data_IF_479763604452
#
_entry.id   IF_479763604452
#
_cell.length_a   1.000
_cell.length_b   1.000
_cell.length_c   1.000
_cell.angle_alpha   90.00
_cell.angle_beta   90.00
_cell.angle_gamma   90.00
#
_symmetry.space_group_name_H-M   'P 1'
#
loop_
_entity.id
_entity.type
_entity.pdbx_description
1 polymer ?
#
# COMPACT_ATOMS: atom_id res chain seq x y z
N UNK A 1 -15.40 -8.23 -19.41
CA UNK A 1 -14.09 -8.54 -20.38
C UNK A 1 -12.96 -8.44 -20.07
N UNK A 2 -11.90 -8.98 -20.59
CA UNK A 2 -10.82 -8.95 -20.11
C UNK A 2 -9.70 -8.42 -19.62
N UNK A 3 -9.24 -8.22 -18.49
CA UNK A 3 -8.34 -7.26 -17.94
C UNK A 3 -7.12 -7.86 -17.57
N UNK A 4 -6.26 -6.81 -17.83
CA UNK A 4 -4.68 -7.15 -17.84
C UNK A 4 -4.13 -5.95 -16.73
N UNK A 5 -3.86 -6.43 -15.50
CA UNK A 5 -2.92 -5.92 -14.91
C UNK A 5 -1.48 -6.24 -14.92
N UNK A 6 -1.16 -4.82 -14.98
CA UNK A 6 0.64 -4.72 -14.84
C UNK A 6 0.97 -3.61 -13.64
N UNK A 7 1.14 -4.90 -12.45
CA UNK A 7 1.77 -4.17 -10.77
C UNK A 7 3.36 -3.94 -11.28
N UNK A 8 3.59 -2.72 -10.86
CA UNK A 8 5.29 -2.58 -10.58
C UNK A 8 5.82 -2.87 -9.46
N UNK A 9 5.47 -3.62 -8.56
CA UNK A 9 5.76 -4.27 -7.34
C UNK A 9 4.70 -5.31 -6.71
N UNK A 10 5.07 -6.95 -6.50
CA UNK A 10 3.97 -7.73 -6.01
C UNK A 10 4.86 -8.55 -4.77
N UNK A 11 3.93 -9.17 -4.24
CA UNK A 11 4.36 -10.25 -3.42
C UNK A 11 5.20 -11.26 -3.31
N UNK A 12 6.29 -11.66 -2.85
CA UNK A 12 6.94 -11.10 -1.59
C UNK A 12 7.30 -9.67 -1.64
N UNK A 13 7.51 -8.59 -2.30
CA UNK A 13 8.57 -7.37 -2.65
C UNK A 13 7.08 -6.43 -2.13
N UNK A 14 5.94 -6.53 -1.53
CA UNK A 14 4.42 -5.99 -1.21
C UNK A 14 3.67 -5.88 -2.95
N UNK A 15 2.52 -4.46 -2.60
CA UNK A 15 1.61 -4.85 -3.49
C UNK A 15 0.53 -5.63 -3.52
N UNK A 16 0.45 -6.23 -1.97
CA UNK A 16 -1.01 -6.99 -1.64
C UNK A 16 -2.47 -6.75 -2.19
N UNK A 17 -2.09 -5.26 -2.40
CA UNK A 17 -3.52 -4.79 -3.11
C UNK A 17 -3.77 -4.75 -4.04
N UNK A 18 -3.05 -5.16 -5.35
CA UNK A 18 -2.65 -5.52 -6.46
C UNK A 18 -3.54 -6.87 -6.50
N UNK A 19 -3.56 -7.85 -5.78
CA UNK A 19 -4.01 -9.32 -5.71
C UNK A 19 -5.56 -8.83 -5.39
N UNK A 20 -5.45 -7.87 -4.18
CA UNK A 20 -6.94 -7.99 -3.66
C UNK A 20 -7.96 -7.24 -4.64
N UNK A 21 -7.33 -6.21 -5.87
CA UNK A 21 -8.35 -5.45 -6.91
C UNK A 21 -7.97 -6.79 -8.12
N UNK A 22 -7.27 -7.41 -8.17
CA UNK A 22 -7.44 -8.31 -9.26
C UNK A 22 -8.36 -9.51 -8.66
N UNK A 23 -9.06 -9.96 -7.43
CA UNK A 23 -9.69 -11.02 -6.93
C UNK A 23 -10.72 -10.33 -7.48
N UNK A 24 -11.30 -9.08 -6.82
CA UNK A 24 -12.62 -8.37 -6.72
C UNK A 24 -12.73 -8.47 -8.16
N UNK A 25 -12.27 -7.71 -8.89
CA UNK A 25 -12.55 -7.48 -10.55
C UNK A 25 -12.86 -9.42 -11.37
N UNK A 26 -11.99 -9.98 -10.49
CA UNK A 26 -12.62 -11.87 -10.98
C UNK A 26 -14.30 -12.11 -10.14
N UNK A 27 -14.10 -11.00 -9.01
CA UNK A 27 -15.64 -11.90 -8.26
C UNK A 27 -16.66 -11.03 -9.26
N UNK A 28 -16.67 -9.80 -9.90
CA UNK A 28 -17.08 -8.99 -11.01
C UNK A 28 -17.50 -10.54 -11.63
N UNK A 29 -16.68 -11.30 -12.80
CA UNK A 29 -17.53 -11.87 -13.73
C UNK A 29 -16.13 -11.63 -14.59
N UNK A 30 -14.75 -11.03 -14.54
CA UNK A 30 -13.84 -10.39 -15.25
C UNK A 30 -13.04 -11.62 -15.53
N UNK A 31 -12.18 -11.70 -16.96
CA UNK A 31 -11.17 -12.69 -16.82
C UNK A 31 -10.13 -11.59 -16.69
N UNK A 32 -8.74 -12.05 -15.80
CA UNK A 32 -8.09 -11.44 -15.14
C UNK A 32 -6.96 -12.08 -15.32
N UNK A 33 -5.66 -10.92 -16.03
CA UNK A 33 -4.74 -11.65 -15.78
C UNK A 33 -3.48 -11.22 -14.64
N UNK A 34 -1.97 -10.94 -15.20
CA UNK A 34 -0.89 -10.28 -14.22
C UNK A 34 0.13 -10.31 -15.22
N UNK A 35 0.79 -9.72 -15.48
CA UNK A 35 1.92 -9.29 -16.06
C UNK A 35 2.85 -8.67 -15.13
N UNK A 36 3.99 -9.21 -14.63
CA UNK A 36 4.55 -8.71 -13.52
C UNK A 36 5.96 -9.14 -13.93
N UNK A 37 6.99 -8.10 -13.50
CA UNK A 37 8.44 -8.09 -14.04
C UNK A 37 8.90 -6.90 -12.38
N UNK A 38 9.89 -8.37 -11.82
CA UNK A 38 10.18 -7.75 -10.31
C UNK A 38 11.71 -7.34 -10.83
N UNK A 39 11.91 -5.87 -10.35
CA UNK A 39 13.26 -5.62 -10.46
C UNK A 39 14.29 -5.50 -9.47
N UNK A 40 15.32 -6.25 -9.42
CA UNK A 40 15.94 -6.75 -8.38
C UNK A 40 17.22 -6.21 -8.03
N UNK A 41 17.49 -5.12 -7.48
CA UNK A 41 18.78 -4.83 -6.79
C UNK A 41 19.59 -5.43 -6.08
N UNK A 42 20.84 -5.19 -6.73
CA UNK A 42 22.00 -5.93 -5.79
C UNK A 42 22.36 -5.58 -4.51
N UNK A 43 22.21 -3.82 -4.50
CA UNK A 43 22.21 -3.46 -2.94
C UNK A 43 20.64 -3.94 -1.87
N UNK A 44 19.54 -4.02 -2.48
CA UNK A 44 18.42 -4.11 -1.98
C UNK A 44 18.27 -5.41 -0.97
N UNK A 45 18.40 -6.13 -2.60
CA UNK A 45 18.01 -7.44 -2.47
C UNK A 45 19.19 -8.56 -3.22
N UNK A 46 20.69 -8.64 -2.07
CA UNK A 46 21.12 -9.11 -2.55
C UNK A 46 21.48 -10.81 -2.64
N UNK A 47 20.73 -11.20 -2.08
CA UNK A 47 20.69 -12.82 -1.82
C UNK A 47 19.42 -12.64 -3.00
N UNK A 48 18.59 -12.45 -3.28
CA UNK A 48 17.93 -12.63 -4.16
C UNK A 48 17.63 -12.14 -5.94
N UNK A 49 19.09 -11.74 -5.64
CA UNK A 49 19.42 -10.65 -7.13
C UNK A 49 21.00 -11.74 -7.44
N UNK A 50 21.20 -12.75 -6.41
CA UNK A 50 22.01 -13.64 -6.98
C UNK A 50 20.97 -14.99 -7.17
N UNK A 51 20.14 -15.14 -6.36
CA UNK A 51 19.27 -16.35 -6.79
C UNK A 51 18.12 -16.51 -7.18
N UNK A 52 17.63 -16.01 -7.46
CA UNK A 52 16.14 -15.51 -8.26
C UNK A 52 16.16 -16.13 -9.40
N UNK A 53 15.37 -16.64 -9.63
CA UNK A 53 14.79 -17.16 -11.31
C UNK A 53 14.59 -15.75 -12.02
N UNK A 54 15.12 -16.04 -13.33
CA UNK A 54 15.52 -14.94 -13.99
C UNK A 54 14.29 -15.27 -15.61
N UNK A 55 14.33 -16.28 -16.19
CA UNK A 55 13.44 -16.92 -16.97
C UNK A 55 11.72 -16.56 -16.61
N UNK A 56 11.23 -16.61 -17.75
CA UNK A 56 9.90 -16.33 -17.57
C UNK A 56 9.15 -17.39 -16.90
N UNK A 57 7.85 -17.39 -16.22
CA UNK A 57 7.39 -18.66 -15.54
C UNK A 57 5.66 -18.05 -15.43
N UNK A 58 4.71 -19.10 -15.29
CA UNK A 58 3.25 -19.02 -15.04
C UNK A 58 3.12 -19.75 -13.59
N UNK A 59 2.15 -18.71 -12.44
CA UNK A 59 1.50 -19.42 -11.52
C UNK A 59 0.10 -19.26 -12.02
N UNK A 60 -0.64 -20.29 -11.38
CA UNK A 60 -2.05 -20.27 -10.78
C UNK A 60 -2.55 -19.86 -9.42
N UNK A 61 -2.73 -18.35 -9.17
CA UNK A 61 -3.45 -18.24 -8.17
C UNK A 61 -4.80 -19.22 -7.80
N UNK A 62 -5.45 -19.34 -6.86
CA UNK A 62 -6.92 -20.16 -6.47
C UNK A 62 -7.28 -19.27 -5.14
N UNK A 63 -7.58 -18.06 -5.54
CA UNK A 63 -8.12 -17.25 -4.42
C UNK A 63 -9.81 -17.43 -4.16
N UNK A 64 -10.50 -18.37 -4.70
CA UNK A 64 -11.75 -18.49 -4.62
C UNK A 64 -11.69 -20.22 -4.41
N UNK A 65 -12.82 -20.78 -3.13
CA UNK A 65 -12.86 -22.05 -3.63
C UNK A 65 -13.66 -22.65 -4.13
N UNK A 66 -13.72 -21.66 -5.48
CA UNK A 66 -14.20 -22.52 -6.75
C UNK A 66 -13.39 -22.58 -7.71
N UNK A 67 -13.73 -23.07 -9.13
CA UNK A 67 -11.94 -23.27 -10.54
C UNK A 67 -11.98 -22.07 -10.57
N UNK A 68 -12.46 -20.86 -10.05
CA UNK A 68 -11.89 -19.55 -10.65
C UNK A 68 -10.23 -19.38 -10.50
N UNK A 69 -9.51 -19.14 -11.35
CA UNK A 69 -7.95 -18.78 -11.42
C UNK A 69 -7.91 -17.44 -11.65
N UNK A 70 -6.34 -16.78 -11.38
CA UNK A 70 -5.70 -15.96 -11.84
C UNK A 70 -4.36 -16.32 -12.27
N UNK A 71 -4.25 -16.42 -13.48
CA UNK A 71 -2.73 -16.42 -14.28
C UNK A 71 -2.05 -15.52 -14.05
N UNK A 72 -0.88 -15.60 -13.45
CA UNK A 72 0.09 -14.85 -13.08
C UNK A 72 1.72 -15.12 -13.67
N UNK A 73 1.95 -14.21 -14.81
CA UNK A 73 2.54 -14.55 -15.94
C UNK A 73 3.98 -13.60 -14.91
N UNK A 74 4.91 -14.53 -14.55
CA UNK A 74 6.16 -13.31 -14.11
C UNK A 74 7.80 -13.50 -14.49
N UNK A 75 8.27 -12.94 -14.51
CA UNK A 75 9.86 -13.05 -14.55
C UNK A 75 10.43 -11.89 -13.54
N UNK A 76 11.74 -12.05 -13.41
CA UNK A 76 12.53 -10.92 -12.74
C UNK A 76 13.28 -10.38 -13.65
N UNK A 77 13.85 -9.07 -13.44
CA UNK A 77 14.97 -8.48 -13.93
C UNK A 77 16.20 -7.85 -12.82
N UNK A 78 17.88 -7.97 -13.10
CA UNK A 78 18.08 -7.55 -12.80
C UNK A 78 18.82 -5.75 -12.95
N UNK A 79 18.53 -5.16 -11.81
CA UNK A 79 18.36 -3.48 -12.16
C UNK A 79 20.43 -3.16 -12.01
N UNK A 80 20.70 -2.77 -12.58
CA UNK A 80 21.83 -1.84 -12.74
C UNK A 80 21.71 -0.39 -12.21
N UNK A 81 23.10 -0.83 -10.60
CA UNK A 81 22.86 0.43 -9.69
C UNK A 81 23.09 1.70 -10.58
N UNK A 82 21.90 2.83 -10.08
CA UNK A 82 22.00 4.47 -10.37
C UNK A 82 21.82 4.62 -12.12
N UNK A 83 21.10 3.48 -12.69
CA UNK A 83 21.02 3.73 -13.97
C UNK A 83 19.71 3.33 -14.02
N UNK A 84 18.42 4.72 -13.60
CA UNK A 84 17.21 4.58 -13.41
C UNK A 84 16.70 3.96 -14.92
N UNK A 85 16.91 5.13 -15.87
CA UNK A 85 16.38 5.02 -17.87
C UNK A 85 16.71 3.94 -18.31
N UNK A 86 18.01 3.05 -18.05
CA UNK A 86 18.05 2.01 -18.47
C UNK A 86 17.22 0.91 -17.94
N UNK A 87 17.21 0.59 -16.66
CA UNK A 87 16.25 0.16 -15.83
C UNK A 87 14.78 0.03 -16.29
N UNK A 88 14.19 1.26 -16.62
CA UNK A 88 12.76 1.81 -17.25
C UNK A 88 12.65 1.20 -18.24
N UNK A 89 13.73 1.74 -19.44
CA UNK A 89 13.45 1.30 -20.74
C UNK A 89 13.69 -0.45 -20.77
N UNK A 90 14.72 -1.27 -20.06
CA UNK A 90 14.41 -2.41 -20.14
C UNK A 90 13.39 -3.50 -19.40
N UNK A 91 12.15 -2.62 -18.10
CA UNK A 91 11.41 -3.45 -17.48
C UNK A 91 10.52 -3.30 -19.20
N UNK A 92 10.16 -1.96 -19.56
CA UNK A 92 9.07 -1.85 -20.76
C UNK A 92 9.33 -2.91 -21.85
N UNK A 93 10.46 -3.28 -22.26
CA UNK A 93 10.97 -3.91 -23.32
C UNK A 93 10.22 -5.70 -22.76
N UNK A 94 10.74 -5.65 -22.05
CA UNK A 94 10.74 -7.27 -21.18
C UNK A 94 8.84 -6.86 -21.23
N UNK A 95 8.15 -6.00 -20.78
CA UNK A 95 7.01 -5.94 -20.19
C UNK A 95 6.00 -6.21 -21.31
N UNK A 96 6.99 -5.80 -22.43
CA UNK A 96 5.91 -5.62 -24.07
C UNK A 96 6.14 -7.13 -24.47
N UNK A 97 7.65 -7.69 -24.39
CA UNK A 97 7.70 -8.79 -24.75
C UNK A 97 6.72 -10.23 -24.28
N UNK A 98 6.66 -9.90 -22.78
CA UNK A 98 6.01 -11.16 -21.73
C UNK A 98 4.30 -10.39 -22.61
N UNK A 99 4.01 -9.38 -22.92
CA UNK A 99 2.14 -8.73 -23.44
C UNK A 99 2.10 -9.80 -24.65
N UNK A 100 3.18 -9.60 -25.52
CA UNK A 100 2.98 -10.39 -26.87
C UNK A 100 3.18 -11.92 -26.64
N UNK A 101 3.35 -12.92 -25.50
CA UNK A 101 3.59 -14.14 -25.36
C UNK A 101 2.30 -14.56 -24.52
N UNK A 102 1.80 -13.36 -23.64
CA UNK A 102 0.51 -13.60 -23.00
C UNK A 102 -0.77 -13.69 -24.36
N UNK A 103 -0.96 -12.37 -25.35
CA UNK A 103 -1.70 -12.72 -25.68
C UNK A 103 -1.70 -13.42 -26.66
N UNK A 104 -0.49 -14.01 -27.33
CA UNK A 104 -0.68 -15.58 -27.88
C UNK A 104 -1.54 -16.73 -27.41
N UNK A 105 -1.47 -16.76 -26.07
CA UNK A 105 -2.03 -18.10 -25.18
C UNK A 105 -3.78 -17.54 -24.73
N UNK A 106 -3.54 -16.17 -24.58
CA UNK A 106 -5.21 -15.86 -23.38
C UNK A 106 -6.09 -14.72 -24.28
N UNK A 107 -5.55 -15.08 -25.67
CA UNK A 107 -6.13 -13.37 -26.66
C UNK A 107 -5.71 -11.51 -25.33
N UNK A 108 -5.96 -11.31 -27.03
CA UNK A 108 -6.15 -9.55 -26.23
C UNK A 108 -6.76 -9.35 -25.28
N UNK A 109 -6.08 -8.64 -24.17
CA UNK A 109 -6.90 -7.80 -23.13
C UNK A 109 -7.92 -6.52 -23.79
N UNK A 110 -9.09 -6.57 -23.54
CA UNK A 110 -10.12 -5.41 -23.47
C UNK A 110 -9.66 -4.01 -22.93
N UNK A 111 -8.64 -4.46 -21.77
CA UNK A 111 -8.13 -3.27 -20.84
C UNK A 111 -6.94 -3.47 -20.29
N UNK A 112 -5.90 -2.59 -19.95
CA UNK A 112 -4.49 -2.33 -19.47
C UNK A 112 -4.91 -1.73 -17.98
N UNK A 113 -4.69 -2.35 -16.88
CA UNK A 113 -4.90 -1.23 -15.22
C UNK A 113 -3.35 -1.46 -14.55
N UNK A 114 -2.64 -0.69 -14.87
CA UNK A 114 -1.34 -0.46 -14.34
C UNK A 114 -1.12 0.29 -12.72
N UNK A 115 -0.42 -0.85 -11.83
CA UNK A 115 -0.19 -0.27 -10.80
C UNK A 115 0.62 0.82 -10.17
N UNK A 116 0.68 1.87 -10.00
CA UNK A 116 1.85 3.19 -10.19
C UNK A 116 2.26 3.50 -12.01
N UNK A 117 2.23 4.25 -12.08
CA UNK A 117 2.83 5.18 -13.09
C UNK A 117 4.34 4.92 -13.54
N UNK A 118 4.95 4.91 -12.37
CA UNK A 118 6.11 4.28 -12.17
C UNK A 118 6.47 2.75 -12.43
N UNK A 119 7.35 2.17 -13.96
CA UNK A 119 7.77 0.95 -14.34
C UNK A 119 6.27 0.10 -15.50
N UNK A 120 5.41 0.19 -13.94
CA UNK A 120 4.29 -0.23 -14.93
C UNK A 120 2.98 0.28 -16.28
N UNK A 121 2.68 1.56 -15.66
CA UNK A 121 2.67 2.52 -16.27
C UNK A 121 2.83 3.19 -17.74
N UNK A 122 4.40 3.47 -17.32
CA UNK A 122 5.07 3.94 -19.03
C UNK A 122 5.51 2.52 -19.63
N UNK A 123 5.36 1.46 -19.33
CA UNK A 123 5.31 -0.20 -19.84
C UNK A 123 3.79 -0.08 -20.41
N UNK A 124 2.79 -0.05 -19.74
CA UNK A 124 0.81 0.20 -20.30
C UNK A 124 0.75 1.09 -21.48
N UNK A 125 1.53 2.38 -21.46
CA UNK A 125 1.21 3.17 -22.56
C UNK A 125 2.07 2.62 -23.71
N UNK A 126 3.33 1.92 -23.45
CA UNK A 126 3.84 1.74 -24.84
C UNK A 126 3.04 0.55 -26.01
N UNK A 127 2.43 -0.35 -25.04
CA UNK A 127 1.98 -1.03 -25.80
C UNK A 127 0.37 -0.87 -25.81
N UNK A 128 -0.18 0.20 -25.06
CA UNK A 128 -1.42 0.56 -25.52
C UNK A 128 -1.23 1.52 -27.03
N UNK A 129 -0.30 2.19 -27.44
CA UNK A 129 0.04 3.17 -28.17
C UNK A 129 0.32 1.97 -29.45
N UNK A 130 0.75 1.01 -29.14
CA UNK A 130 1.02 -0.52 -30.43
C UNK A 130 0.17 -1.14 -30.79
N UNK A 131 -0.78 -0.99 -29.88
CA UNK A 131 -2.16 -2.26 -29.59
C UNK A 131 -3.24 -1.37 -30.07
N UNK A 132 -3.49 0.06 -29.49
CA UNK A 132 -4.38 0.50 -29.37
C UNK A 132 -5.52 -0.36 -28.19
N UNK A 133 -4.75 -0.57 -27.41
CA UNK A 133 -5.44 -0.96 -25.95
C UNK A 133 -5.89 0.37 -24.78
N UNK A 134 -6.60 0.77 -24.36
CA UNK A 134 -7.13 1.62 -23.68
C UNK A 134 -5.99 1.58 -22.45
N UNK A 135 -5.69 2.12 -21.65
CA UNK A 135 -4.71 1.71 -20.19
C UNK A 135 -5.43 2.42 -19.41
N UNK A 136 -5.36 2.24 -17.18
CA UNK A 136 -5.90 3.00 -16.71
C UNK A 136 -4.09 3.10 -15.73
N UNK A 137 -4.17 3.93 -14.89
CA UNK A 137 -3.24 3.75 -13.86
C UNK A 137 -3.67 4.37 -12.75
N UNK A 138 -3.66 3.18 -11.11
CA UNK A 138 -3.65 3.50 -10.10
C UNK A 138 -2.64 3.83 -9.12
N UNK A 139 -2.04 5.18 -8.89
CA UNK A 139 -1.26 5.29 -8.22
C UNK A 139 -1.33 5.42 -6.43
N UNK A 140 -0.33 4.69 -6.18
CA UNK A 140 0.01 3.76 -4.68
C UNK A 140 0.91 4.85 -4.02
N UNK A 141 1.92 5.63 -4.73
CA UNK A 141 3.19 6.13 -3.90
C UNK A 141 2.88 7.16 -3.55
N UNK A 142 3.31 7.31 -2.55
CA UNK A 142 3.33 9.00 -1.76
C UNK A 142 3.94 9.81 -2.20
N UNK A 143 3.57 11.23 -2.46
CA UNK A 143 4.62 12.06 -2.70
C UNK A 143 5.71 12.26 -1.76
N UNK A 144 5.83 11.71 -0.62
CA UNK A 144 6.97 11.60 0.47
C UNK A 144 7.75 10.45 -0.25
N UNK A 145 7.67 9.43 -0.98
CA UNK A 145 8.27 8.99 -2.11
C UNK A 145 9.27 9.55 -3.24
N UNK A 146 8.22 10.36 -3.54
CA UNK A 146 9.17 11.45 -4.77
C UNK A 146 9.72 12.50 -4.25
N UNK A 147 9.32 12.65 -3.44
CA UNK A 147 10.20 14.09 -3.08
C UNK A 147 11.77 13.82 -2.56
N UNK A 148 12.78 14.71 -2.91
CA UNK A 148 14.45 14.11 -2.00
C UNK A 148 14.46 13.84 -0.80
N UNK A 149 13.64 14.83 0.48
CA UNK A 149 13.99 14.70 1.57
C UNK A 149 13.65 12.85 1.58
N UNK A 150 13.51 11.73 0.98
CA UNK A 150 12.79 10.61 1.31
C UNK A 150 13.97 9.58 0.62
N UNK A 151 15.40 10.61 -0.06
CA UNK A 151 16.39 10.01 -1.08
C UNK A 151 15.94 9.08 -2.54
N UNK A 152 14.51 9.27 -2.88
CA UNK A 152 13.98 9.17 -4.16
C UNK A 152 14.98 9.72 -5.41
N UNK A 153 15.30 8.33 -6.17
CA UNK A 153 16.79 9.09 -7.15
C UNK A 153 15.63 9.93 -8.21
N UNK A 154 14.48 9.88 -8.31
CA UNK A 154 13.57 10.33 -9.46
C UNK A 154 13.22 11.63 -9.51
N UNK A 155 13.49 12.16 -8.31
CA UNK A 155 13.14 13.81 -7.93
C UNK A 155 14.08 14.55 -8.74
N UNK A 156 15.25 14.16 -9.10
CA UNK A 156 16.94 14.56 -9.71
C UNK A 156 16.64 14.10 -11.11
N UNK A 157 15.70 13.52 -11.75
CA UNK A 157 15.36 12.61 -12.89
C UNK A 157 14.57 13.36 -13.72
N UNK A 158 15.08 14.70 -14.54
CA UNK A 158 13.80 15.47 -15.42
C UNK A 158 13.70 14.85 -15.94
N UNK A 159 13.80 13.71 -17.11
CA UNK A 159 13.31 12.94 -18.09
C UNK A 159 12.40 11.77 -17.84
N UNK A 160 12.66 11.28 -16.63
CA UNK A 160 12.14 9.86 -15.99
C UNK A 160 10.72 11.14 -15.69
N UNK A 161 11.25 11.62 -15.10
CA UNK A 161 9.53 12.58 -14.25
C UNK A 161 8.57 12.79 -15.98
N UNK A 162 9.25 13.25 -17.13
CA UNK A 162 8.78 13.95 -18.32
C UNK A 162 8.11 12.42 -18.91
N UNK A 163 8.25 11.22 -19.02
CA UNK A 163 8.24 9.87 -19.29
C UNK A 163 6.52 9.49 -18.37
N UNK A 164 6.81 9.46 -16.74
CA UNK A 164 5.71 9.19 -15.80
C UNK A 164 4.47 10.09 -15.96
N UNK A 165 4.73 11.48 -16.07
CA UNK A 165 4.02 12.41 -16.58
C UNK A 165 3.14 12.18 -18.27
N UNK A 166 4.32 11.79 -19.42
CA UNK A 166 3.81 11.36 -20.30
C UNK A 166 2.74 10.03 -20.01
N UNK A 167 2.92 9.13 -18.90
CA UNK A 167 2.05 8.15 -19.02
C UNK A 167 1.10 8.54 -18.05
N UNK A 168 0.91 9.42 -17.40
CA UNK A 168 -0.54 9.89 -16.79
C UNK A 168 -1.24 10.57 -17.67
N UNK A 169 -0.40 11.46 -18.42
CA UNK A 169 -1.37 12.22 -19.25
C UNK A 169 -2.15 11.38 -20.35
N UNK A 170 -1.76 10.54 -21.16
CA UNK A 170 -1.77 9.07 -22.14
C UNK A 170 -2.68 8.49 -21.61
N UNK A 171 -2.86 8.21 -19.95
CA UNK A 171 -3.86 7.16 -19.68
C UNK A 171 -5.46 7.73 -19.70
N UNK A 172 -6.59 6.64 -19.75
CA UNK A 172 -7.93 7.10 -20.29
C UNK A 172 -8.48 7.35 -19.05
N UNK A 173 -7.91 7.15 -17.92
CA UNK A 173 -7.65 7.78 -16.33
C UNK A 173 -6.50 7.08 -15.11
N UNK A 174 -6.69 8.40 -14.32
CA UNK A 174 -5.60 8.16 -13.35
C UNK A 174 -6.44 7.69 -12.13
N UNK A 175 -6.09 6.81 -11.19
CA UNK A 175 -6.72 6.37 -10.08
C UNK A 175 -5.89 6.54 -9.20
N UNK A 176 -6.63 7.38 -8.21
CA UNK A 176 -5.77 7.69 -7.00
C UNK A 176 -6.54 6.95 -5.79
N UNK A 177 -5.99 6.61 -4.80
CA UNK A 177 -6.53 5.91 -3.78
C UNK A 177 -6.96 6.46 -2.30
N UNK A 178 -7.02 8.26 -2.48
CA UNK A 178 -7.18 9.54 -1.74
C UNK A 178 -6.94 10.61 -2.71
N UNK A 179 -8.50 11.79 -1.94
CA UNK A 179 -8.24 13.00 -2.95
C UNK A 179 -6.89 13.66 -2.82
N UNK A 180 -6.31 13.41 -1.60
CA UNK A 180 -5.23 13.81 -1.45
C UNK A 180 -4.04 13.67 -2.09
N UNK A 181 -4.42 12.70 -2.73
CA UNK A 181 -3.02 12.09 -3.91
C UNK A 181 -3.18 12.82 -5.03
N UNK A 182 -4.38 13.33 -5.45
CA UNK A 182 -4.71 14.07 -6.89
C UNK A 182 -3.89 15.23 -6.64
N UNK A 183 -4.09 15.82 -5.45
CA UNK A 183 -3.05 17.56 -5.23
C UNK A 183 -1.70 16.97 -5.02
N UNK A 184 -1.06 16.07 -4.78
CA UNK A 184 0.17 15.44 -4.51
C UNK A 184 0.79 15.40 -5.97
N UNK A 185 -0.04 14.51 -7.15
CA UNK A 185 -0.19 14.16 -8.39
C UNK A 185 0.22 15.51 -8.88
N UNK A 186 -1.04 16.37 -9.19
CA UNK A 186 -0.76 17.17 -9.31
C UNK A 186 0.54 18.67 -8.97
N UNK A 187 0.72 18.73 -8.52
CA UNK A 187 2.12 19.38 -7.89
C UNK A 187 3.79 18.89 -8.58
N UNK A 188 3.45 17.59 -8.61
CA UNK A 188 4.89 16.71 -8.95
C UNK A 188 4.47 16.23 -11.00
N UNK A 189 3.56 16.36 -11.30
CA UNK A 189 3.61 15.99 -12.82
C UNK A 189 2.44 16.95 -13.33
N UNK A 190 2.06 18.10 -12.58
CA UNK A 190 0.69 18.82 -13.75
C UNK A 190 -0.77 18.20 -13.27
N UNK A 191 -1.57 18.96 -14.08
CA UNK A 191 -3.00 18.51 -14.10
C UNK A 191 -3.94 18.00 -15.02
N UNK A 192 -2.79 17.80 -16.22
CA UNK A 192 -3.16 17.39 -17.61
C UNK A 192 -3.41 15.90 -17.96
N UNK A 193 -4.20 15.56 -16.67
CA UNK A 193 -4.79 13.92 -16.89
C UNK A 193 -6.18 13.87 -16.00
N UNK A 194 -6.92 13.27 -16.57
CA UNK A 194 -8.62 12.92 -15.41
C UNK A 194 -7.68 12.04 -14.25
N UNK A 195 -8.71 12.46 -13.31
CA UNK A 195 -8.57 12.02 -11.87
C UNK A 195 -9.66 11.20 -11.49
N UNK A 196 -10.20 10.17 -10.79
CA UNK A 196 -11.15 9.43 -10.25
C UNK A 196 -10.26 8.81 -8.72
N UNK A 197 -11.00 9.26 -7.63
CA UNK A 197 -10.55 8.27 -6.25
C UNK A 197 -11.20 6.73 -6.16
N UNK A 198 -10.73 6.17 -5.93
CA UNK A 198 -11.05 4.70 -5.80
C UNK A 198 -10.22 3.90 -4.83
N UNK A 199 -10.71 3.45 -3.44
CA UNK A 199 -9.94 3.28 -2.09
C UNK A 199 -9.19 1.72 -2.35
N UNK A 200 -8.44 1.74 -2.16
CA UNK A 200 -7.81 0.43 -1.90
C UNK A 200 -8.63 -0.90 -1.21
N UNK A 201 -8.57 -2.56 -1.25
CA UNK A 201 -9.43 -2.89 -0.68
C UNK A 201 -9.01 -3.83 0.50
N UNK A 202 -9.65 -3.73 1.20
CA UNK A 202 -9.51 -5.04 2.59
C UNK A 202 -10.04 -5.94 2.64
N UNK A 203 -9.32 -7.29 2.94
CA UNK A 203 -9.92 -8.60 3.42
C UNK A 203 -10.38 -8.20 4.75
N UNK A 204 -11.79 -7.82 4.21
CA UNK A 204 -12.83 -7.59 5.62
C UNK A 204 -13.08 -9.14 6.11
N UNK A 205 -13.02 -10.43 5.35
CA UNK A 205 -13.72 -11.30 6.24
C UNK A 205 -12.48 -11.85 6.84
N UNK A 206 -11.48 -11.70 6.83
CA UNK A 206 -9.72 -11.47 7.58
C UNK A 206 -9.77 -11.17 8.53
N UNK A 207 -9.98 -9.65 8.08
CA UNK A 207 -9.38 -8.56 9.31
C UNK A 207 -11.33 -8.37 9.94
N UNK A 208 -11.91 -9.05 10.19
CA UNK A 208 -13.12 -8.85 10.30
C UNK A 208 -13.24 -8.15 12.08
N UNK A 209 -14.20 -7.29 12.63
CA UNK A 209 -14.70 -7.19 13.98
C UNK A 209 -14.83 -8.46 14.77
N UNK A 210 -14.10 -8.58 15.81
CA UNK A 210 -14.41 -9.56 17.20
C UNK A 210 -14.60 -8.67 17.90
N UNK A 211 -16.16 -9.15 18.58
CA UNK A 211 -16.51 -8.58 20.28
C UNK A 211 -15.05 -8.98 21.16
N UNK A 212 -15.15 -8.17 22.17
CA UNK A 212 -13.62 -8.41 22.80
C UNK A 212 -14.49 -8.12 24.55
N UNK A 213 -14.07 -8.91 25.30
CA UNK A 213 -14.00 -8.95 26.71
C UNK A 213 -14.14 -7.54 27.21
N UNK A 214 -14.36 -7.09 28.14
CA UNK A 214 -13.78 -5.44 28.72
C UNK A 214 -12.79 -5.79 29.41
N UNK A 215 -11.92 -4.26 29.33
CA UNK A 215 -10.50 -4.30 29.93
C UNK A 215 -11.03 -4.57 31.44
N UNK A 216 -10.51 -5.77 32.09
CA UNK A 216 -10.31 -6.23 33.54
C UNK A 216 -8.73 -5.88 33.37
N UNK A 217 -8.97 -4.21 34.36
CA UNK A 217 -7.62 -4.06 35.24
C UNK A 217 -6.42 -4.21 34.24
N UNK A 218 -6.71 -4.12 33.04
CA UNK A 218 -4.92 -4.54 32.31
C UNK A 218 -5.04 -3.19 32.13
N UNK A 219 -3.26 -2.83 31.38
CA UNK A 219 -3.36 -1.53 30.91
C UNK A 219 -3.63 -1.53 29.33
N UNK A 220 -3.70 -0.56 29.26
CA UNK A 220 -4.63 -0.16 27.58
C UNK A 220 -3.39 -0.60 26.44
N UNK A 221 -3.63 -0.83 25.82
CA UNK A 221 -2.36 -1.60 24.58
C UNK A 221 -2.63 -0.76 23.51
N UNK A 222 -1.46 -0.30 22.90
CA UNK A 222 -1.07 0.17 21.76
C UNK A 222 -0.67 -0.80 20.76
N UNK A 223 -0.94 -0.71 19.52
CA UNK A 223 -0.18 -1.62 18.60
C UNK A 223 0.43 0.08 17.52
N UNK A 224 1.61 -0.29 17.16
CA UNK A 224 2.40 0.25 16.07
C UNK A 224 2.42 -0.46 15.01
N UNK A 225 1.94 -1.23 14.02
CA UNK A 225 2.64 -1.91 12.71
C UNK A 225 3.04 -1.09 11.40
N UNK A 226 4.02 -0.70 11.38
CA UNK A 226 4.86 -0.07 10.45
C UNK A 226 6.48 -0.47 10.25
N UNK A 227 7.00 -0.72 9.28
CA UNK A 227 8.42 -0.80 8.76
C UNK A 227 9.41 -0.05 9.90
N UNK A 228 10.41 -0.25 10.44
CA UNK A 228 11.50 0.79 10.83
C UNK A 228 13.01 0.59 10.32
N UNK A 229 13.09 -0.03 8.42
CA UNK A 229 14.31 -0.05 8.30
C UNK A 229 14.75 1.44 7.28
N UNK A 230 15.70 1.52 7.28
CA UNK A 230 16.38 2.99 6.49
C UNK A 230 15.44 4.00 6.68
N UNK A 231 14.83 4.99 5.95
CA UNK A 231 14.34 5.69 5.81
C UNK A 231 12.48 5.67 6.42
N UNK A 232 12.50 4.93 6.63
CA UNK A 232 10.78 4.64 7.35
C UNK A 232 10.87 4.87 8.51
N UNK A 233 12.22 4.45 9.85
CA UNK A 233 12.05 5.20 10.78
C UNK A 233 11.29 6.10 10.50
N UNK A 234 11.93 7.17 10.05
CA UNK A 234 11.34 8.61 9.80
C UNK A 234 10.40 8.91 9.46
N UNK A 235 9.86 8.29 8.56
CA UNK A 235 8.71 8.30 7.95
C UNK A 235 7.45 7.93 8.46
N UNK A 236 7.54 7.45 9.26
CA UNK A 236 6.76 6.56 9.85
C UNK A 236 6.69 7.08 11.72
N UNK A 237 7.65 8.01 12.08
CA UNK A 237 7.90 8.67 12.63
C UNK A 237 7.91 8.18 14.11
N UNK A 238 8.88 7.06 14.34
CA UNK A 238 8.93 6.48 15.42
C UNK A 238 9.62 7.47 16.59
N UNK A 239 10.18 8.37 15.96
CA UNK A 239 11.00 9.00 17.13
C UNK A 239 9.89 10.44 17.95
N UNK A 240 8.98 10.48 17.57
CA UNK A 240 7.26 11.36 17.71
C UNK A 240 6.87 9.97 18.70
N UNK A 241 6.78 8.68 18.22
CA UNK A 241 5.43 7.85 18.95
C UNK A 241 6.21 7.50 19.89
N UNK A 242 8.05 7.70 20.10
CA UNK A 242 8.15 7.03 21.61
C UNK A 242 8.34 8.47 22.42
N UNK A 243 8.54 9.37 22.00
CA UNK A 243 8.30 10.27 23.08
C UNK A 243 6.87 10.82 23.54
N UNK A 244 6.06 10.72 22.95
CA UNK A 244 4.73 10.54 23.19
C UNK A 244 3.94 9.65 23.84
N UNK A 245 4.57 8.26 23.72
CA UNK A 245 4.30 6.96 24.96
C UNK A 245 5.08 7.06 25.92
N UNK A 246 6.29 7.47 25.62
CA UNK A 246 7.03 7.89 27.23
C UNK A 246 6.18 8.38 28.19
N UNK A 247 5.53 9.43 28.33
CA UNK A 247 4.21 10.18 28.93
C UNK A 247 3.02 9.05 29.55
N UNK A 248 3.05 8.69 28.70
CA UNK A 248 1.30 7.68 28.64
C UNK A 248 1.60 6.63 30.16
N UNK A 249 0.99 6.39 30.95
CA UNK A 249 0.77 5.92 32.65
C UNK A 249 -0.18 4.76 32.50
N UNK A 250 0.24 3.43 32.82
CA UNK A 250 -0.60 1.84 33.10
C UNK A 250 -1.03 1.74 31.20
N UNK A 251 -0.03 1.99 30.30
CA UNK A 251 0.07 1.37 28.79
C UNK A 251 0.79 0.40 28.48
N UNK A 252 0.84 -0.22 27.47
CA UNK A 252 1.56 -1.19 26.63
C UNK A 252 1.74 -0.48 25.09
N UNK A 253 2.88 -0.74 24.73
CA UNK A 253 3.08 -0.24 23.23
C UNK A 253 3.67 -1.85 22.34
N UNK A 254 2.90 -2.66 21.58
CA UNK A 254 3.27 -3.30 20.80
C UNK A 254 3.74 -2.96 19.54
N UNK A 255 4.85 -2.48 19.08
CA UNK A 255 5.49 -2.82 17.50
C UNK A 255 5.78 -3.52 16.94
N UNK A 256 5.32 -3.88 15.56
CA UNK A 256 5.47 -4.90 14.65
C UNK A 256 5.72 -4.47 13.13
N UNK A 257 6.84 -4.88 12.35
CA UNK A 257 7.00 -4.82 11.53
C UNK A 257 8.50 -5.24 11.08
N UNK A 258 9.00 -4.58 9.83
CA UNK A 258 10.48 -5.05 9.32
C UNK A 258 11.29 -4.07 10.18
N UNK A 259 12.38 -4.77 11.08
CA UNK A 259 13.87 -4.17 11.48
C UNK A 259 13.08 -3.17 12.92
N UNK A 260 11.53 -3.73 13.11
CA UNK A 260 11.16 -3.38 14.43
C UNK A 260 12.15 -4.03 15.52
N UNK A 261 12.56 -4.94 15.42
CA UNK A 261 14.30 -5.60 16.12
C UNK A 261 15.34 -4.86 16.23
N UNK A 262 15.90 -4.22 15.14
CA UNK A 262 16.94 -3.76 14.66
C UNK A 262 17.33 -2.74 16.12
N UNK A 263 18.59 -2.70 15.92
CA UNK A 263 19.49 -1.78 16.56
C UNK A 263 19.54 -0.34 17.28
N UNK A 264 18.68 0.23 15.74
CA UNK A 264 17.91 1.54 16.00
C UNK A 264 17.14 1.67 16.93
N UNK A 265 15.58 1.03 16.65
CA UNK A 265 14.88 1.22 17.59
C UNK A 265 14.63 0.41 18.97
N UNK A 266 15.64 -0.80 18.85
CA UNK A 266 15.95 -1.03 20.49
C UNK A 266 17.01 -0.14 21.38
N UNK A 267 17.89 0.45 20.38
CA UNK A 267 18.41 1.35 21.14
C UNK A 267 17.26 2.79 21.83
N UNK A 268 16.91 3.35 20.91
CA UNK A 268 15.62 4.29 21.20
C UNK A 268 14.92 4.20 22.26
N UNK A 269 14.01 2.85 22.26
CA UNK A 269 13.44 2.28 23.22
C UNK A 269 13.87 1.71 24.73
N UNK A 270 14.88 1.32 24.49
CA UNK A 270 16.09 1.08 26.42
C UNK A 270 16.33 2.66 26.43
N UNK A 271 16.42 3.67 25.65
CA UNK A 271 16.99 4.88 26.65
C UNK A 271 15.34 5.96 27.28
N UNK A 272 14.26 5.23 27.31
CA UNK A 272 13.05 5.26 27.78
C UNK A 272 12.77 4.91 29.43
N UNK A 273 12.13 5.53 30.15
CA UNK A 273 11.87 5.36 31.40
C UNK A 273 10.78 3.94 31.52
N UNK A 274 9.93 4.12 30.73
CA UNK A 274 8.95 3.01 30.34
C UNK A 274 9.46 2.08 29.32
N UNK A 275 10.56 1.86 29.06
CA UNK A 275 10.95 0.80 28.21
C UNK A 275 9.92 -0.39 28.21
N UNK A 276 9.81 -0.95 29.74
CA UNK A 276 9.57 -2.16 29.82
C UNK A 276 8.42 -2.87 29.38
N UNK A 277 7.35 -1.16 29.13
CA UNK A 277 5.78 -1.41 28.82
C UNK A 277 6.09 -1.58 26.55
N UNK A 278 7.38 -1.41 26.45
CA UNK A 278 7.10 -1.72 24.87
C UNK A 278 7.96 -3.11 24.34
N UNK A 279 7.08 -3.30 23.64
CA UNK A 279 7.45 -4.75 23.34
C UNK A 279 7.10 -4.95 21.53
N UNK A 280 8.73 -5.17 21.14
CA UNK A 280 9.21 -5.45 19.75
C UNK A 280 9.05 -6.38 19.32
N UNK A 281 8.07 -6.71 18.22
CA UNK A 281 7.44 -8.28 17.63
C UNK A 281 8.77 -8.52 16.22
N UNK A 282 9.13 -7.91 15.94
CA UNK A 282 9.75 -8.18 14.64
C UNK A 282 8.63 -8.16 13.62
N UNK A 283 9.01 -9.06 12.16
CA UNK A 283 8.22 -8.93 10.88
C UNK A 283 6.84 -10.33 11.29
N UNK A 284 5.31 -10.00 11.26
CA UNK A 284 5.00 -10.46 11.82
C UNK A 284 4.17 -11.46 10.39
N UNK A 285 3.76 -12.14 10.50
CA UNK A 285 2.56 -13.09 9.76
C UNK A 285 1.00 -12.30 9.18
N UNK A 286 0.84 -12.70 8.47
CA UNK A 286 -0.65 -11.66 8.16
C UNK A 286 -1.57 -12.10 9.55
N UNK A 287 -1.34 -13.65 9.71
CA UNK A 287 -2.24 -14.14 11.03
C UNK A 287 -2.08 -13.47 11.97
N UNK A 288 -0.85 -13.74 12.42
CA UNK A 288 -0.23 -12.69 13.75
C UNK A 288 -0.76 -11.21 14.05
N UNK A 289 -0.63 -10.55 13.06
CA UNK A 289 -0.66 -9.23 12.64
C UNK A 289 -2.53 -9.39 12.96
N UNK A 290 -3.15 -9.59 12.72
CA UNK A 290 -4.53 -9.96 13.02
C UNK A 290 -4.59 -10.08 14.74
N UNK A 291 -4.15 -11.27 14.77
CA UNK A 291 -4.74 -11.97 16.35
C UNK A 291 -3.83 -10.07 17.25
N UNK A 292 -2.48 -9.49 16.72
CA UNK A 292 -2.90 -8.95 17.72
C UNK A 292 -3.09 -7.54 17.45
N UNK A 293 -4.10 -7.20 16.80
CA UNK A 293 -4.93 -6.35 16.04
C UNK A 293 -6.37 -6.42 17.08
N UNK A 294 -6.56 -7.89 17.16
CA UNK A 294 -7.83 -7.96 18.38
C UNK A 294 -7.60 -7.90 19.41
N UNK A 295 -6.11 -7.75 20.09
CA UNK A 295 -5.65 -7.94 21.40
C UNK A 295 -5.45 -6.42 21.90
N UNK A 296 -5.26 -5.69 20.73
CA UNK A 296 -4.75 -3.89 20.87
C UNK A 296 -6.46 -3.55 21.20
N UNK A 297 -6.40 -2.45 21.69
CA UNK A 297 -7.18 -1.45 21.83
C UNK A 297 -7.59 -0.11 21.24
N UNK A 298 -6.11 0.30 20.51
CA UNK A 298 -5.57 1.31 19.65
C UNK A 298 -4.50 0.75 18.23
N UNK A 299 -4.46 1.58 17.11
CA UNK A 299 -3.83 1.17 16.43
C UNK A 299 -2.79 3.00 17.24
N UNK A 300 -1.72 2.89 16.51
CA UNK A 300 -0.81 3.76 16.87
C UNK A 300 0.11 4.44 15.35
N UNK A 301 -0.06 5.29 15.00
CA UNK A 301 0.79 5.76 14.06
C UNK A 301 1.14 7.21 13.20
N UNK A 302 2.51 7.39 13.92
CA UNK A 302 2.93 8.54 13.97
C UNK A 302 3.57 9.55 12.59
N UNK A 303 3.00 8.59 11.68
CA UNK A 303 3.52 8.48 10.35
C UNK A 303 3.41 10.30 9.71
N UNK A 304 4.77 10.86 8.69
CA UNK A 304 4.81 11.72 7.88
C UNK A 304 3.94 11.81 6.79
N UNK A 305 3.93 10.94 6.22
CA UNK A 305 3.60 10.99 5.09
C UNK A 305 2.47 9.15 4.53
N UNK A 306 1.34 9.51 3.86
CA UNK A 306 0.49 8.64 3.60
C UNK A 306 -0.29 8.53 2.79
N UNK A 307 -0.74 7.77 1.46
CA UNK A 307 -1.43 7.90 0.17
C UNK A 307 -3.53 7.65 1.14
N UNK A 308 -2.88 6.39 1.24
CA UNK A 308 -4.02 5.53 2.34
C UNK A 308 -3.31 4.22 2.60
N UNK A 309 -2.87 4.50 3.97
CA UNK A 309 -2.53 3.37 5.07
C UNK A 309 -3.49 1.89 4.88
N UNK A 310 -3.07 0.64 4.51
CA UNK A 310 -3.90 -0.43 4.57
C UNK A 310 -3.99 -0.94 5.58
N UNK A 311 -2.94 -0.34 6.93
CA UNK A 311 -2.90 -1.18 8.18
C UNK A 311 -3.57 -0.33 9.13
N UNK A 312 -3.86 1.22 8.80
CA UNK A 312 -5.05 1.50 9.30
C UNK A 312 -6.82 1.20 8.97
N UNK A 313 -6.78 0.95 8.05
CA UNK A 313 -7.96 0.16 7.21
C UNK A 313 -8.03 -1.03 7.71
N UNK A 314 -7.36 -1.81 7.95
CA UNK A 314 -6.62 -3.58 8.61
C UNK A 314 -7.23 -3.29 10.02
N UNK A 315 -6.87 -2.49 11.01
CA UNK A 315 -7.27 -1.49 12.01
C UNK A 315 -8.50 -1.66 12.55
N UNK A 316 -8.89 -0.40 11.67
CA UNK A 316 -9.98 0.25 12.00
C UNK A 316 -11.46 -1.19 11.63
N UNK A 317 -11.50 -2.26 10.48
CA UNK A 317 -12.28 -3.17 9.99
C UNK A 317 -12.30 -4.17 11.16
N UNK A 318 -11.39 -4.25 12.24
CA UNK A 318 -10.91 -4.57 13.23
C UNK A 318 -11.90 -4.78 14.37
N UNK A 319 -12.71 -2.86 14.59
CA UNK A 319 -13.29 -2.43 15.19
C UNK A 319 -12.42 -1.63 15.88
N UNK A 320 -11.05 -1.71 15.86
CA UNK A 320 -9.92 -0.41 16.88
C UNK A 320 -10.04 0.74 16.30
N UNK A 321 -10.16 1.76 17.05
CA UNK A 321 -9.78 3.00 16.74
C UNK A 321 -8.15 3.07 16.45
N UNK A 322 -8.17 4.83 15.81
CA UNK A 322 -6.58 4.69 15.75
C UNK A 322 -6.41 5.84 16.33
N UNK A 323 -4.99 6.38 16.47
CA UNK A 323 -4.35 7.76 16.97
C UNK A 323 -3.55 7.77 15.75
N UNK A 324 -3.48 8.64 14.86
CA UNK A 324 -2.73 9.15 13.65
C UNK A 324 -2.32 10.63 13.58
N UNK A 325 -1.33 10.81 12.28
CA UNK A 325 -1.26 12.43 12.11
C UNK A 325 -2.25 13.06 11.11
N UNK A 326 -1.99 14.30 10.96
CA UNK A 326 -2.74 14.67 9.71
C UNK A 326 -2.63 14.54 8.55
N UNK A 327 -1.04 13.31 8.31
CA UNK A 327 -0.96 13.22 7.00
C UNK A 327 -1.82 12.29 6.46
N UNK A 328 -2.65 11.29 7.21
CA UNK A 328 -3.75 10.73 7.07
C UNK A 328 -4.74 11.40 6.00
N UNK A 329 -5.13 10.46 4.64
CA UNK A 329 -6.29 10.57 3.74
C UNK A 329 -7.72 11.26 4.66
N UNK A 330 -8.23 12.57 4.67
CA UNK A 330 -9.62 12.74 5.43
C UNK A 330 -10.38 11.80 5.49
N UNK A 331 -10.89 11.11 4.25
CA UNK A 331 -11.36 9.55 4.11
C UNK A 331 -11.84 9.13 5.07
N UNK A 332 -10.51 8.28 6.00
CA UNK A 332 -10.00 7.53 6.75
C UNK A 332 -10.29 8.40 8.33
N UNK A 333 -10.23 9.59 8.41
CA UNK A 333 -10.26 9.97 9.84
C UNK A 333 -11.79 10.22 10.22
N UNK A 334 -12.13 8.97 10.49
CA UNK A 334 -13.71 8.70 10.59
C UNK A 334 -14.17 9.11 12.32
N UNK A 335 -14.98 10.24 12.44
CA UNK A 335 -15.31 10.73 13.98
C UNK A 335 -15.59 9.81 14.88
N UNK A 336 -15.37 10.14 16.09
CA UNK A 336 -15.27 9.83 17.16
C UNK A 336 -14.23 7.80 16.63
N UNK A 337 -13.88 7.97 15.94
CA UNK A 337 -12.77 6.82 15.98
C UNK A 337 -11.36 7.12 15.55
N UNK A 338 -11.38 7.85 15.21
CA UNK A 338 -9.73 8.60 14.41
C UNK A 338 -9.27 10.12 15.29
N UNK A 339 -8.46 9.87 15.54
CA UNK A 339 -7.83 10.93 16.89
C UNK A 339 -6.32 11.68 16.12
N UNK A 340 -6.60 12.62 15.66
CA UNK A 340 -5.33 13.34 14.58
C UNK A 340 -4.41 14.43 15.29
N UNK A 341 -3.32 14.52 15.62
CA UNK A 341 -2.50 15.35 15.69
C UNK A 341 -1.25 16.36 14.80
N UNK A 342 -1.11 16.86 14.58
CA UNK A 342 0.22 17.38 13.71
C UNK A 342 1.42 16.24 13.80
N UNK A 343 2.01 16.47 12.42
CA UNK A 343 3.24 15.45 12.08
C UNK A 343 3.70 16.13 13.01
N UNK A 344 5.01 15.37 13.34
CA UNK A 344 6.15 15.16 14.13
C UNK A 344 5.75 16.45 15.67
N UNK A 345 4.85 16.30 15.96
CA UNK A 345 3.94 16.92 16.96
C UNK A 345 4.12 15.55 18.47
N UNK A 346 4.88 15.73 19.33
CA UNK A 346 4.94 14.51 20.55
C UNK A 346 3.77 14.59 21.51
N UNK A 347 3.45 15.52 21.67
CA UNK A 347 2.98 16.63 22.93
C UNK A 347 1.51 16.22 22.35
N UNK A 348 0.90 16.30 21.40
CA UNK A 348 -0.06 16.44 20.18
C UNK A 348 -0.51 15.32 20.46
N UNK A 349 0.53 14.34 19.59
CA UNK A 349 -0.06 13.04 19.50
C UNK A 349 0.09 12.36 20.84
N UNK A 350 1.00 12.56 22.06
CA UNK A 350 0.00 12.14 23.16
C UNK A 350 -0.97 12.21 23.89
N UNK A 351 -1.57 13.38 23.73
CA UNK A 351 -3.17 13.89 23.90
C UNK A 351 -4.40 13.22 23.42
N UNK A 352 -3.67 12.87 22.10
CA UNK A 352 -4.20 12.35 20.97
C UNK A 352 -4.41 10.78 21.56
N UNK A 353 -3.35 9.82 22.32
CA UNK A 353 -3.27 8.80 22.46
C UNK A 353 -3.87 8.95 23.96
N UNK A 354 -3.86 9.48 24.55
CA UNK A 354 -5.15 9.76 26.39
C UNK A 354 -6.43 9.70 25.65
N UNK A 355 -7.15 10.39 24.80
CA UNK A 355 -7.87 10.87 24.27
C UNK A 355 -8.94 9.41 23.74
N UNK A 356 -8.12 8.93 23.11
CA UNK A 356 -8.81 7.43 22.04
C UNK A 356 -8.66 6.48 23.29
N UNK A 357 -7.97 6.33 24.95
CA UNK A 357 -8.56 5.17 25.90
C UNK A 357 -10.01 5.08 26.14
N UNK A 358 -10.91 6.73 25.92
CA UNK A 358 -12.38 6.35 26.50
C UNK A 358 -13.19 5.45 25.11
N UNK A 359 -12.29 5.05 24.12
CA UNK A 359 -13.41 4.62 22.87
C UNK A 359 -12.99 3.29 23.01
N UNK A 360 -14.09 2.27 23.13
CA UNK A 360 -14.10 1.03 22.98
C UNK A 360 -14.19 0.53 21.43
N UNK A 361 -13.00 -0.64 21.36
CA UNK A 361 -13.80 -1.14 19.46
C UNK A 361 -15.07 -1.42 19.64
N UNK A 362 -15.30 -1.30 18.44
CA UNK A 362 -16.82 -1.60 17.77
C UNK A 362 -17.58 -2.07 16.17
N UNK A 363 -18.34 -2.38 16.21
CA UNK A 363 -18.43 -2.94 15.13
C UNK A 363 -19.26 -1.38 14.03
N UNK A 364 -19.50 -0.72 14.56
CA UNK A 364 -19.63 0.87 13.72
C UNK A 364 -18.63 1.09 12.91
N UNK A 365 -17.16 0.82 13.93
CA UNK A 365 -16.17 1.09 13.49
C UNK A 365 -15.36 0.67 12.15
N UNK A 366 -15.96 -0.97 12.01
CA UNK A 366 -15.63 -2.13 11.25
C UNK A 366 -16.32 -1.21 10.21
N UNK A 367 -17.58 -1.28 10.23
CA UNK A 367 -18.66 -1.09 9.16
C UNK A 367 -18.37 0.23 8.38
N UNK A 368 -17.71 1.08 9.31
CA UNK A 368 -16.99 2.58 8.38
C UNK A 368 -16.01 2.49 7.07
N UNK A 369 -15.27 1.20 7.27
CA UNK A 369 -14.40 0.92 6.58
C UNK A 369 -15.47 -0.38 5.47
N UNK A 370 -15.83 -1.07 6.34
CA UNK A 370 -16.59 -2.07 5.17
C UNK A 370 -17.18 -1.22 3.62
N UNK A 371 -18.17 -0.10 4.25
CA UNK A 371 -18.64 0.42 3.17
C UNK A 371 -17.80 1.42 2.46
N UNK A 372 -16.39 1.54 2.62
CA UNK A 372 -15.63 2.21 1.59
C UNK A 372 -14.57 1.09 0.74
N UNK A 373 -14.02 0.27 1.49
CA UNK A 373 -13.06 -0.63 0.82
C UNK A 373 -13.19 -1.91 0.77
N UNK A 374 -14.61 -2.19 0.64
CA UNK A 374 -15.37 -3.81 0.32
C UNK A 374 -14.46 -4.26 -0.83
N UNK A 375 -14.15 -5.53 -1.37
CA UNK A 375 -13.92 -5.72 -2.17
C UNK A 375 -14.96 -5.76 -3.33
N UNK A 376 -16.01 -5.73 -3.03
CA UNK A 376 -17.57 -5.95 -4.10
C UNK A 376 -17.91 -4.25 -4.23
N UNK A 377 -17.68 -2.88 -3.27
CA UNK A 377 -17.38 -1.89 -4.04
C UNK A 377 -16.59 -1.68 -4.74
N UNK A 378 -15.34 -1.40 -4.45
CA UNK A 378 -14.53 -1.05 -4.94
C UNK A 378 -14.55 -1.92 -6.71
N UNK A 379 -14.28 -3.15 -6.28
CA UNK A 379 -14.47 -4.09 -7.59
C UNK A 379 -15.71 -3.49 -8.72
N UNK A 380 -16.72 -2.95 -8.28
CA UNK A 380 -17.49 -2.46 -9.04
C UNK A 380 -17.45 -0.78 -9.25
N UNK A 381 -16.60 -0.16 -8.74
CA UNK A 381 -16.42 1.03 -9.46
C UNK A 381 -15.48 0.93 -9.90
N UNK A 382 -14.37 -0.22 -9.92
CA UNK A 382 -13.60 -0.40 -10.87
C UNK A 382 -13.91 -0.65 -12.66
N UNK A 383 -14.80 -1.65 -12.61
CA UNK A 383 -15.69 -2.36 -13.30
C UNK A 383 -16.12 -1.12 -14.17
N UNK A 384 -17.24 -0.40 -13.22
CA UNK A 384 -17.40 1.11 -14.22
C UNK A 384 -17.08 2.24 -14.90
N UNK A 385 -15.60 1.98 -14.62
CA UNK A 385 -14.70 2.98 -14.65
C UNK A 385 -14.04 2.16 -16.14
N UNK A 386 -13.93 0.65 -15.94
CA UNK A 386 -12.99 0.57 -17.29
C UNK A 386 -14.27 -0.03 -18.29
N UNK A 387 -15.30 -0.14 -17.83
CA UNK A 387 -16.86 0.08 -19.23
C UNK A 387 -17.22 1.41 -19.89
N UNK A 388 -16.93 2.60 -19.34
CA UNK A 388 -17.02 3.75 -19.57
C UNK A 388 -16.41 4.03 -20.87
N UNK A 389 -17.32 3.88 -21.69
CA UNK A 389 -17.16 4.28 -23.72
C UNK A 389 -15.99 5.99 -24.08
N UNK A 390 -16.74 6.46 -23.17
CA UNK A 390 -16.28 8.08 -23.16
C UNK A 390 -16.15 8.75 -21.68
N UNK A 391 -14.47 8.44 -21.45
CA UNK A 391 -14.44 9.89 -20.68
C UNK A 391 -13.49 10.87 -21.35
#
# INVERSE_FOLDING_TARGET
MHILEIPSFLPPYGGYFCIEQTKALVACGHKVGILHCQQLGATVYPWHFLTARYNRWEEKLHPFNDNRTITLYRTNMRGVPKNILYNQHRYCKIIAEMFEEYVSRYGAPDVIHAHCAQWAGTAAMGISEKRNIPYFITEHLSSGIFHDNYGNPWSHDLWAKDLIRTALEKAKCVITVSDESVLDLATLFGNRFKTVTISNIIDLDFFKFKERKKRNNRPFRFCCLANANGKFYELKGYDTLLKAFSKCKNAELHIAGRETTGKRLKNAVRSLSNSKNIFLHGELSKEAVRALLWDCDALVLATCSEMQPLVVMEAMSTGIPVVSTTAIPMALRIPGAFFTSPVNNPDAFHEAMIAVQAVNPSEVISNAIRNMASPEIVGRKLERLFMEKSL
#
